data_IF_172178554341
#
_entry.id   IF_172178554341
#
_cell.length_a   1.000
_cell.length_b   1.000
_cell.length_c   1.000
_cell.angle_alpha   90.00
_cell.angle_beta   90.00
_cell.angle_gamma   90.00
#
_symmetry.space_group_name_H-M   'P 1'
#
loop_
_entity.id
_entity.type
_entity.pdbx_description
1 polymer ?
#
# COMPACT_ATOMS: atom_id res chain seq x y z
N UNK A 1 -0.20 25.64 23.55
CA UNK A 1 -0.33 24.07 23.96
C UNK A 1 0.46 23.10 22.83
N UNK A 2 1.41 22.76 22.85
CA UNK A 2 2.63 21.96 22.17
C UNK A 2 1.97 20.81 21.64
N UNK A 3 1.91 20.70 20.76
CA UNK A 3 1.48 19.93 19.87
C UNK A 3 2.00 18.54 19.42
N UNK A 4 1.93 17.95 20.19
CA UNK A 4 2.63 16.16 20.27
C UNK A 4 1.90 15.53 19.08
N UNK A 5 2.05 15.26 17.96
CA UNK A 5 2.19 14.47 16.83
C UNK A 5 3.14 13.16 17.59
N UNK A 6 2.09 12.28 18.38
CA UNK A 6 2.61 11.00 18.28
C UNK A 6 2.62 10.28 17.20
N UNK A 7 4.17 10.17 16.74
CA UNK A 7 4.63 9.08 15.74
C UNK A 7 3.90 7.42 16.22
N UNK A 8 3.01 7.32 15.63
CA UNK A 8 2.15 5.81 15.71
C UNK A 8 3.47 4.75 15.66
N UNK A 9 3.34 3.80 16.55
CA UNK A 9 4.83 3.12 16.01
C UNK A 9 3.92 1.74 16.06
N UNK A 10 3.87 1.26 14.44
CA UNK A 10 3.77 0.12 13.67
C UNK A 10 4.40 -0.73 13.55
N UNK A 11 4.12 -2.19 13.46
CA UNK A 11 4.80 -3.08 12.97
C UNK A 11 4.15 -4.00 12.10
N UNK A 12 4.76 -4.35 10.82
CA UNK A 12 4.53 -5.46 9.78
C UNK A 12 4.68 -6.91 10.48
N UNK A 13 4.00 -7.62 10.65
CA UNK A 13 3.89 -8.86 10.41
C UNK A 13 3.45 -9.64 9.66
N UNK A 14 4.55 -10.64 9.04
CA UNK A 14 3.69 -11.96 7.54
C UNK A 14 3.79 -13.43 8.13
N UNK A 15 2.70 -13.39 7.50
CA UNK A 15 1.98 -14.57 7.94
C UNK A 15 2.17 -15.49 6.96
N UNK A 16 3.27 -15.73 5.70
CA UNK A 16 3.90 -16.31 4.90
C UNK A 16 5.49 -16.74 5.53
N UNK A 17 5.80 -15.90 6.74
CA UNK A 17 7.46 -16.04 7.01
C UNK A 17 7.50 -17.36 8.05
N UNK A 18 8.06 -18.55 7.52
CA UNK A 18 8.15 -19.53 8.54
C UNK A 18 8.96 -19.51 9.82
N UNK A 19 9.54 -18.03 10.16
CA UNK A 19 10.37 -18.22 12.02
C UNK A 19 8.81 -18.16 13.06
N UNK A 20 7.30 -18.26 12.64
CA UNK A 20 6.87 -18.23 13.35
C UNK A 20 5.86 -16.97 14.39
N UNK A 21 6.75 -16.15 14.11
CA UNK A 21 6.76 -14.86 14.75
C UNK A 21 5.18 -14.26 14.62
N UNK A 22 4.52 -14.46 13.48
CA UNK A 22 3.81 -14.34 12.98
C UNK A 22 2.54 -14.86 13.81
N UNK A 23 2.46 -16.06 14.39
CA UNK A 23 1.28 -16.99 14.81
C UNK A 23 1.70 -16.92 16.41
N UNK A 24 2.63 -16.63 17.04
CA UNK A 24 3.09 -15.98 18.64
C UNK A 24 2.13 -14.60 18.67
N UNK A 25 2.05 -13.52 18.01
CA UNK A 25 2.01 -11.88 17.90
C UNK A 25 0.34 -12.65 17.55
N UNK A 26 -0.33 -13.62 16.53
CA UNK A 26 -1.85 -13.77 16.82
C UNK A 26 -2.39 -14.58 17.75
N UNK A 27 -1.86 -15.34 18.21
CA UNK A 27 -1.88 -16.41 19.69
C UNK A 27 -1.81 -15.01 21.03
N UNK A 28 -1.21 -14.25 20.84
CA UNK A 28 -1.11 -13.45 22.32
C UNK A 28 -2.07 -11.98 21.84
N UNK A 29 -2.68 -12.22 20.35
CA UNK A 29 -4.11 -11.16 20.35
C UNK A 29 -5.22 -11.86 20.60
N UNK A 30 -5.06 -12.87 20.06
CA UNK A 30 -6.23 -14.07 20.50
C UNK A 30 -6.81 -14.35 21.82
N UNK A 31 -6.94 -13.15 22.71
CA UNK A 31 -7.68 -13.59 24.19
C UNK A 31 -7.51 -12.38 24.23
N UNK A 32 -8.80 -12.10 24.99
CA UNK A 32 -9.73 -10.83 25.44
C UNK A 32 -8.87 -10.42 26.63
N UNK A 33 -8.31 -11.12 28.00
CA UNK A 33 -7.69 -10.26 28.88
C UNK A 33 -6.30 -9.80 28.62
N UNK A 34 -5.61 -10.14 27.41
CA UNK A 34 -4.32 -9.60 27.21
C UNK A 34 -5.03 -8.03 26.19
N UNK A 35 -5.70 -8.10 25.49
CA UNK A 35 -6.39 -7.11 24.46
C UNK A 35 -6.76 -5.71 25.57
N UNK A 36 -7.26 -6.70 27.15
CA UNK A 36 -7.28 -5.38 27.96
C UNK A 36 -6.30 -5.22 28.82
N UNK A 37 -5.30 -5.74 28.69
CA UNK A 37 -3.45 -5.15 28.91
C UNK A 37 -3.33 -4.06 27.97
N UNK A 38 -3.49 -4.13 26.88
CA UNK A 38 -2.56 -3.45 25.92
C UNK A 38 -3.46 -2.39 25.77
N UNK A 39 -4.79 -2.45 25.72
CA UNK A 39 -5.46 -1.03 26.13
C UNK A 39 -5.24 -0.26 27.29
N UNK A 40 -5.19 -1.00 29.12
CA UNK A 40 -4.72 -0.11 29.94
C UNK A 40 -3.35 -0.13 29.63
N UNK A 41 -2.55 -0.75 29.01
CA UNK A 41 -0.86 0.01 28.88
C UNK A 41 -1.15 1.55 28.27
N UNK A 42 -1.74 1.46 27.33
CA UNK A 42 -2.02 2.86 26.55
C UNK A 42 -0.20 2.95 26.12
N UNK A 43 -0.20 4.61 26.67
CA UNK A 43 1.30 5.30 26.40
C UNK A 43 2.16 5.38 27.69
N UNK A 44 1.43 4.11 28.43
CA UNK A 44 2.17 4.17 30.41
C UNK A 44 2.60 2.70 30.46
N UNK A 45 4.04 3.01 31.27
CA UNK A 45 4.54 2.34 31.96
C UNK A 45 4.12 2.06 33.64
N UNK A 46 3.47 0.57 33.24
CA UNK A 46 3.01 0.25 34.52
C UNK A 46 3.13 -0.88 34.78
N UNK A 47 2.99 -1.39 36.49
CA UNK A 47 4.05 -2.25 37.14
C UNK A 47 3.07 -3.23 36.88
N UNK A 48 3.01 -4.35 37.20
CA UNK A 48 2.18 -5.92 36.98
C UNK A 48 1.61 -6.13 37.78
N UNK A 49 1.81 -5.77 39.06
CA UNK A 49 0.77 -5.75 40.30
C UNK A 49 0.04 -5.06 39.77
N UNK A 50 -0.11 -4.06 39.38
CA UNK A 50 -1.40 -2.47 39.32
C UNK A 50 -1.53 -3.13 37.77
N UNK A 51 -1.89 -3.46 37.42
CA UNK A 51 -2.43 -4.07 36.03
C UNK A 51 -3.04 -5.68 36.59
N UNK A 52 -2.53 -6.40 37.22
CA UNK A 52 -3.75 -7.15 38.12
C UNK A 52 -4.71 -6.53 39.33
N UNK A 53 -4.33 -5.81 40.06
CA UNK A 53 -5.13 -5.22 40.53
C UNK A 53 -6.36 -3.81 39.97
N UNK A 54 -5.98 -3.53 38.95
CA UNK A 54 -6.46 -2.25 38.22
C UNK A 54 -7.40 -3.31 37.30
N UNK A 55 -7.04 -4.09 36.71
CA UNK A 55 -8.05 -5.04 35.64
C UNK A 55 -9.16 -6.10 36.34
N UNK A 56 -8.86 -6.39 38.21
CA UNK A 56 -9.61 -7.26 38.55
C UNK A 56 -8.76 -8.56 38.25
N UNK A 57 -7.30 -8.90 37.91
CA UNK A 57 -6.78 -10.30 37.46
C UNK A 57 -6.42 -10.82 38.55
N UNK A 58 -6.09 -12.24 38.95
CA UNK A 58 -5.04 -12.96 40.18
C UNK A 58 -3.77 -12.14 39.43
N UNK A 59 -2.72 -12.34 40.37
CA UNK A 59 -1.77 -11.76 40.15
C UNK A 59 -0.93 -12.37 39.49
N UNK A 60 -0.88 -14.12 39.17
CA UNK A 60 -0.49 -15.08 38.81
C UNK A 60 -0.70 -15.17 37.25
N UNK A 61 -1.96 -14.86 36.94
CA UNK A 61 -2.70 -14.80 35.64
C UNK A 61 -2.27 -13.83 34.93
N UNK A 62 -2.32 -12.37 35.52
CA UNK A 62 -1.63 -11.16 34.89
C UNK A 62 -0.57 -11.60 34.59
N UNK A 63 0.17 -11.61 35.62
CA UNK A 63 1.83 -12.30 34.90
C UNK A 63 2.45 -12.95 33.90
N UNK A 64 1.29 -14.30 33.92
CA UNK A 64 1.16 -15.27 32.91
C UNK A 64 0.53 -14.21 31.83
N UNK A 65 -0.12 -14.11 31.35
CA UNK A 65 -0.41 -12.76 30.03
C UNK A 65 0.73 -11.62 29.89
N UNK A 66 1.26 -11.07 30.46
CA UNK A 66 2.05 -10.38 30.39
C UNK A 66 3.73 -10.52 29.76
N UNK A 67 3.66 -11.76 30.26
CA UNK A 67 4.92 -12.64 29.77
C UNK A 67 4.48 -13.28 28.49
N UNK A 68 3.29 -13.91 28.14
CA UNK A 68 3.03 -14.04 26.72
C UNK A 68 3.18 -13.09 25.90
N UNK A 69 2.47 -11.73 26.24
CA UNK A 69 2.64 -10.84 25.14
C UNK A 69 4.39 -9.97 25.09
N UNK A 70 4.70 -10.44 25.97
CA UNK A 70 6.43 -10.08 26.44
C UNK A 70 7.00 -10.79 25.18
N UNK A 71 6.98 -11.93 25.04
CA UNK A 71 7.34 -12.73 24.61
C UNK A 71 7.14 -12.56 23.02
N UNK A 72 5.65 -12.00 22.58
CA UNK A 72 4.79 -11.78 21.48
C UNK A 72 5.83 -11.00 20.63
N UNK A 73 6.34 -9.88 21.76
CA UNK A 73 7.21 -8.73 21.41
C UNK A 73 5.96 -7.21 21.34
N UNK A 74 4.66 -7.52 21.53
CA UNK A 74 3.89 -6.66 22.13
C UNK A 74 4.26 -5.48 23.44
N UNK A 75 4.61 -6.33 24.42
CA UNK A 75 4.97 -4.99 25.08
C UNK A 75 6.89 -5.26 25.66
N UNK A 76 7.13 -4.56 26.15
CA UNK A 76 8.30 -4.37 26.66
C UNK A 76 8.25 -4.13 28.33
N UNK A 77 9.50 -4.98 29.09
CA UNK A 77 9.22 -5.34 30.16
C UNK A 77 10.57 -4.84 30.93
N UNK A 78 10.98 -4.21 31.66
CA UNK A 78 11.96 -4.37 32.50
C UNK A 78 11.51 -3.80 34.22
N UNK A 79 12.64 -4.26 35.18
CA UNK A 79 12.61 -4.05 36.39
C UNK A 79 13.81 -2.84 36.96
N UNK A 80 12.52 -2.29 37.49
CA UNK A 80 12.81 -0.96 38.32
C UNK A 80 13.04 -1.07 39.81
N UNK A 81 13.92 -0.55 40.62
CA UNK A 81 14.11 -0.10 41.79
C UNK A 81 12.14 -0.23 42.52
N UNK A 82 12.04 -0.33 43.69
CA UNK A 82 10.38 -0.28 44.74
C UNK A 82 11.66 0.13 46.13
N UNK A 83 10.30 0.60 46.78
CA UNK A 83 10.26 0.80 48.06
C UNK A 83 11.03 -0.14 49.10
N UNK A 84 10.36 -1.72 48.67
CA UNK A 84 11.11 -3.06 48.76
C UNK A 84 11.25 -4.01 47.21
N UNK A 85 12.71 -3.91 47.18
CA UNK A 85 13.39 -5.03 46.16
C UNK A 85 13.34 -4.26 44.76
N UNK A 86 12.76 -5.23 43.87
CA UNK A 86 12.26 -4.59 42.51
C UNK A 86 11.21 -4.74 42.12
N UNK A 87 10.56 -4.49 41.11
CA UNK A 87 9.27 -4.19 40.62
C UNK A 87 9.41 -4.18 39.00
N UNK A 88 8.45 -5.32 38.61
CA UNK A 88 8.50 -5.22 37.02
C UNK A 88 7.57 -4.40 36.35
N UNK A 89 8.29 -3.44 35.46
CA UNK A 89 7.21 -2.72 35.19
C UNK A 89 6.99 -2.69 33.59
N UNK A 90 6.31 -2.69 32.55
CA UNK A 90 5.83 -2.91 31.52
C UNK A 90 5.44 -1.82 30.71
N UNK A 91 5.44 -1.79 29.28
CA UNK A 91 4.80 -0.57 28.56
C UNK A 91 4.71 -1.29 27.43
N UNK A 92 3.93 -0.56 26.08
CA UNK A 92 3.40 -1.04 25.05
C UNK A 92 4.25 -0.97 24.19
N UNK A 93 4.87 -1.82 23.56
CA UNK A 93 5.67 -1.46 21.99
C UNK A 93 5.51 -1.16 20.83
N UNK A 94 4.40 -1.50 20.34
CA UNK A 94 3.12 -0.94 19.56
C UNK A 94 2.21 -0.34 19.45
N UNK A 95 1.40 0.82 18.38
CA UNK A 95 0.39 1.35 18.62
C UNK A 95 -0.10 0.17 17.77
N UNK A 96 -0.15 -0.46 16.19
CA UNK A 96 -0.59 -0.83 15.32
C UNK A 96 0.11 -2.18 15.15
N UNK A 97 -0.61 -3.29 14.60
CA UNK A 97 -0.19 -4.63 14.21
C UNK A 97 -0.52 -4.84 12.94
N UNK A 98 -0.03 -4.61 11.56
CA UNK A 98 -0.33 -5.03 10.18
C UNK A 98 0.16 -6.39 10.00
N UNK A 99 -0.87 -7.02 9.48
CA UNK A 99 -0.88 -8.75 9.56
C UNK A 99 -1.27 -8.85 7.98
N UNK A 100 0.19 -8.92 6.59
CA UNK A 100 0.26 -9.68 5.83
C UNK A 100 -0.33 -11.06 5.94
N UNK A 101 -1.05 -11.61 4.69
CA UNK A 101 -1.68 -13.16 4.78
C UNK A 101 -0.78 -13.57 3.46
N UNK A 102 -0.72 -14.68 4.16
CA UNK A 102 0.32 -15.48 2.63
C UNK A 102 -0.57 -15.58 1.67
N UNK A 103 0.14 -14.99 0.72
CA UNK A 103 -0.33 -15.10 -1.11
C UNK A 103 0.34 -16.69 -1.41
N UNK A 104 -1.32 -17.07 -1.73
CA UNK A 104 -0.83 -18.89 -2.22
C UNK A 104 0.17 -18.78 -3.06
N UNK A 105 0.89 -20.31 -3.32
CA UNK A 105 1.85 -20.16 -4.10
C UNK A 105 1.49 -20.07 -5.65
N UNK A 106 1.83 -19.10 -5.82
CA UNK A 106 2.33 -18.32 -7.34
C UNK A 106 3.65 -18.23 -7.02
N UNK A 107 4.65 -18.88 -8.06
CA UNK A 107 5.39 -19.12 -8.13
C UNK A 107 5.98 -17.67 -8.62
N UNK A 108 7.16 -17.17 -7.52
CA UNK A 108 8.01 -16.21 -6.90
C UNK A 108 7.78 -15.03 -7.81
N UNK A 109 6.77 -14.55 -8.53
CA UNK A 109 6.58 -13.53 -9.53
C UNK A 109 7.71 -12.51 -9.24
N UNK A 110 7.96 -11.93 -9.93
CA UNK A 110 8.75 -10.31 -9.73
C UNK A 110 8.03 -9.46 -9.57
N UNK A 111 7.96 -8.42 -8.81
CA UNK A 111 6.51 -7.29 -9.00
C UNK A 111 7.85 -5.85 -8.90
N UNK A 112 7.09 -4.94 -9.28
CA UNK A 112 7.74 -3.71 -9.41
C UNK A 112 6.24 -2.59 -9.34
N UNK A 113 6.64 -2.18 -8.16
CA UNK A 113 5.76 -1.29 -7.55
C UNK A 113 6.14 0.70 -7.30
N UNK A 114 5.20 1.41 -7.77
CA UNK A 114 5.28 2.49 -7.61
C UNK A 114 4.17 3.41 -6.78
N UNK A 115 4.20 4.18 -6.29
CA UNK A 115 3.04 5.29 -5.71
C UNK A 115 3.53 6.84 -5.71
N UNK A 116 2.31 6.93 -6.70
CA UNK A 116 1.84 8.39 -7.47
C UNK A 116 1.15 9.26 -6.43
N UNK A 117 2.00 10.05 -5.53
CA UNK A 117 1.19 10.94 -4.76
C UNK A 117 -0.28 11.48 -5.39
N UNK A 118 -1.22 11.78 -5.10
CA UNK A 118 -2.73 12.19 -5.32
C UNK A 118 -2.25 13.25 -6.44
N UNK A 119 -1.92 14.36 -6.24
CA UNK A 119 -1.62 15.72 -6.50
C UNK A 119 -0.61 15.61 -7.72
N UNK A 120 -0.04 14.88 -8.20
CA UNK A 120 1.74 14.27 -9.53
C UNK A 120 0.62 14.34 -10.47
N UNK A 121 -0.54 14.11 -10.40
CA UNK A 121 -0.88 14.07 -11.99
C UNK A 121 -0.30 14.51 -13.19
N UNK A 122 -0.57 14.01 -14.53
CA UNK A 122 0.13 14.80 -15.49
C UNK A 122 -1.22 15.31 -16.67
N UNK A 123 -2.31 14.97 -16.44
CA UNK A 123 -3.61 15.16 -17.36
C UNK A 123 -4.62 15.56 -16.28
N UNK A 124 -5.19 16.67 -16.70
CA UNK A 124 -6.97 16.39 -15.87
C UNK A 124 -8.18 16.62 -17.12
N UNK A 125 -9.51 16.92 -17.02
CA UNK A 125 -10.42 16.99 -17.14
C UNK A 125 -11.47 16.84 -16.26
N UNK A 126 -11.29 18.02 -15.33
CA UNK A 126 -12.31 18.02 -13.86
C UNK A 126 -13.47 19.27 -14.21
N UNK A 127 -15.09 18.80 -13.51
CA UNK A 127 -15.67 19.84 -13.49
C UNK A 127 -15.84 19.84 -12.13
N UNK A 128 -16.81 21.21 -11.46
CA UNK A 128 -17.09 21.49 -10.35
C UNK A 128 -18.56 20.86 -10.09
N UNK A 129 -18.42 20.57 -8.56
CA UNK A 129 -17.65 20.83 -7.76
C UNK A 129 -16.87 19.81 -7.75
N UNK A 130 -15.70 20.56 -7.71
CA UNK A 130 -14.03 20.18 -7.82
C UNK A 130 -13.16 20.78 -6.79
N UNK A 131 -12.17 20.71 -6.45
CA UNK A 131 -11.13 21.12 -5.36
C UNK A 131 -9.62 20.18 -4.80
N UNK A 132 -8.58 20.86 -4.32
CA UNK A 132 -7.53 20.03 -3.61
C UNK A 132 -7.15 20.36 -2.21
N UNK A 133 -7.28 19.45 -1.58
CA UNK A 133 -6.79 19.92 -0.10
C UNK A 133 -5.72 18.96 0.54
N UNK A 134 -4.39 20.02 0.51
CA UNK A 134 -3.08 19.88 1.47
C UNK A 134 -3.26 19.29 2.95
N UNK A 135 -2.09 19.08 3.93
CA UNK A 135 -2.38 18.86 4.90
C UNK A 135 -2.30 19.88 5.79
N UNK A 136 -2.37 21.28 5.09
CA UNK A 136 -2.47 22.49 6.54
C UNK A 136 -3.86 23.09 5.77
N UNK A 137 -4.57 22.72 4.69
CA UNK A 137 -5.36 23.30 4.11
C UNK A 137 -5.74 23.53 2.92
N UNK A 138 -7.04 24.27 1.99
CA UNK A 138 -7.17 24.14 0.95
C UNK A 138 -6.05 24.28 0.00
N UNK A 139 -6.03 24.10 -1.20
CA UNK A 139 -4.89 24.23 -2.36
C UNK A 139 -5.66 25.09 -3.34
N UNK A 140 -5.38 26.37 -3.87
CA UNK A 140 -5.97 27.19 -4.60
C UNK A 140 -7.39 27.50 -4.17
N UNK A 141 -8.66 27.69 -5.38
CA UNK A 141 -10.06 27.53 -4.90
C UNK A 141 -10.84 26.79 -5.06
N UNK A 142 -11.25 26.63 -4.41
CA UNK A 142 -13.03 25.54 -4.67
C UNK A 142 -13.73 25.81 -5.85
N UNK A 143 -14.57 24.63 -6.18
CA UNK A 143 -15.00 24.70 -8.19
C UNK A 143 -14.34 25.64 -9.29
N UNK A 144 -13.03 25.75 -9.01
CA UNK A 144 -12.43 26.58 -9.99
C UNK A 144 -11.46 25.14 -10.47
N UNK A 145 -11.84 25.07 -11.92
CA UNK A 145 -10.74 23.57 -12.58
C UNK A 145 -9.19 24.17 -12.37
N UNK A 146 -9.17 25.84 -12.58
CA UNK A 146 -7.74 26.35 -12.53
C UNK A 146 -6.80 26.13 -11.41
N UNK A 147 -7.28 26.39 -10.09
CA UNK A 147 -6.63 25.67 -9.03
C UNK A 147 -5.96 23.61 -9.33
N UNK A 148 -6.19 22.94 -10.25
CA UNK A 148 -5.71 22.07 -10.19
C UNK A 148 -4.30 22.03 -11.01
N UNK A 149 -3.57 23.34 -11.61
CA UNK A 149 -3.09 23.49 -12.12
C UNK A 149 -1.95 24.74 -11.19
N UNK A 150 -1.91 24.88 -9.69
CA UNK A 150 -1.29 25.47 -8.87
C UNK A 150 -0.04 24.40 -8.53
N UNK A 151 0.89 25.62 -8.51
CA UNK A 151 2.20 24.56 -8.18
C UNK A 151 2.18 23.65 -6.66
N UNK A 152 1.66 24.25 -5.55
CA UNK A 152 1.22 23.73 -4.60
C UNK A 152 0.48 22.35 -4.62
N UNK A 153 -0.54 21.70 -5.60
CA UNK A 153 -0.56 20.91 -6.25
C UNK A 153 -0.23 19.11 -5.76
N UNK A 154 1.27 19.51 -6.15
CA UNK A 154 2.22 18.32 -5.39
C UNK A 154 2.02 17.77 -4.05
N UNK A 155 1.32 18.99 -3.33
CA UNK A 155 1.61 18.55 -1.76
C UNK A 155 -0.04 18.09 -1.37
N UNK A 156 -0.83 17.66 -2.45
CA UNK A 156 -2.28 17.33 -2.13
C UNK A 156 -2.53 16.15 -1.79
N UNK A 157 -3.37 16.13 -0.76
CA UNK A 157 -3.85 15.21 0.47
C UNK A 157 -5.12 14.63 -0.49
N UNK A 158 -5.93 15.38 -0.71
CA UNK A 158 -7.23 15.04 -1.46
C UNK A 158 -7.10 15.57 -2.43
N UNK A 159 -7.84 14.91 -3.69
CA UNK A 159 -8.57 15.68 -5.15
C UNK A 159 -10.16 15.35 -4.67
N UNK A 160 -10.60 15.74 -5.44
CA UNK A 160 -12.47 15.86 -5.62
C UNK A 160 -12.71 16.47 -6.88
N UNK A 161 -13.51 16.08 -7.97
CA UNK A 161 -14.29 16.58 -8.60
C UNK A 161 -15.50 16.14 -8.96
N UNK A 162 -16.82 16.67 -9.91
CA UNK A 162 -17.68 15.95 -9.94
C UNK A 162 -18.04 14.83 -11.22
N UNK A 163 -17.64 15.57 -11.94
CA UNK A 163 -16.96 14.79 -13.26
C UNK A 163 -15.91 14.83 -14.33
N UNK A 164 -15.66 13.94 -14.84
CA UNK A 164 -14.14 13.93 -15.51
C UNK A 164 -13.52 12.88 -14.87
N UNK A 165 -11.97 13.45 -14.86
CA UNK A 165 -10.84 12.49 -14.54
C UNK A 165 -9.54 13.40 -14.41
N UNK A 166 -8.33 12.76 -13.65
CA UNK A 166 -6.77 12.88 -13.69
C UNK A 166 -6.74 12.00 -14.51
N UNK A 167 -5.08 12.20 -14.69
CA UNK A 167 -4.36 11.21 -15.13
C UNK A 167 -2.75 10.86 -14.88
N UNK A 168 -2.62 9.72 -14.38
CA UNK A 168 -1.51 9.85 -13.92
C UNK A 168 0.09 9.09 -14.65
N UNK A 169 1.19 9.28 -14.96
CA UNK A 169 2.23 9.05 -16.26
C UNK A 169 2.79 8.40 -14.83
N UNK A 170 2.90 6.29 -15.44
CA UNK A 170 3.89 5.69 -14.17
C UNK A 170 4.94 5.41 -15.26
N UNK A 171 6.58 5.63 -14.90
CA UNK A 171 7.21 4.69 -15.68
C UNK A 171 7.30 3.58 -15.42
N UNK A 172 7.69 2.59 -16.79
CA UNK A 172 7.24 1.55 -16.93
C UNK A 172 8.98 1.03 -16.88
N UNK A 173 9.29 0.32 -15.84
CA UNK A 173 10.85 -0.19 -15.15
C UNK A 173 10.58 -1.84 -15.49
N UNK A 174 9.64 -2.41 -15.62
CA UNK A 174 9.37 -4.09 -15.82
C UNK A 174 11.38 -4.41 -17.03
N UNK A 175 12.13 -5.34 -16.40
CA UNK A 175 13.20 -5.15 -17.49
C UNK A 175 12.86 -5.68 -18.82
N UNK A 176 13.38 -4.98 -20.54
CA UNK A 176 12.88 -5.47 -21.16
C UNK A 176 13.14 -7.41 -21.63
N UNK A 177 11.93 -7.66 -22.16
CA UNK A 177 12.21 -9.70 -22.63
C UNK A 177 11.49 -9.91 -21.61
N UNK A 178 10.79 -9.35 -20.40
CA UNK A 178 9.91 -9.70 -18.97
C UNK A 178 8.33 -9.77 -20.41
N UNK A 179 7.81 -11.16 -19.36
CA UNK A 179 6.60 -11.30 -18.98
C UNK A 179 5.42 -11.07 -18.26
N UNK A 180 4.92 -9.83 -19.26
CA UNK A 180 3.90 -9.05 -17.78
C UNK A 180 2.51 -9.95 -17.73
N UNK A 181 2.87 -10.52 -16.40
CA UNK A 181 1.13 -11.31 -15.77
C UNK A 181 0.11 -10.70 -15.55
N UNK A 182 0.58 -9.30 -14.63
CA UNK A 182 -1.03 -8.56 -14.23
C UNK A 182 -0.18 -6.76 -14.07
N UNK A 183 -1.22 -6.43 -14.38
CA UNK A 183 -1.05 -5.24 -13.68
C UNK A 183 -2.26 -4.98 -12.86
N UNK A 184 -1.96 -3.98 -11.70
CA UNK A 184 -3.09 -3.70 -10.81
C UNK A 184 -3.08 -2.33 -10.56
N UNK A 185 -3.66 -1.08 -10.46
CA UNK A 185 -3.91 0.72 -9.70
C UNK A 185 -4.40 -0.39 -8.03
N UNK A 186 -4.25 0.55 -7.24
CA UNK A 186 -4.87 0.95 -6.03
C UNK A 186 -5.19 2.32 -5.50
N UNK A 187 -6.30 3.05 -5.39
CA UNK A 187 -6.01 3.99 -4.64
C UNK A 187 -7.57 4.17 -3.34
N UNK A 188 -7.32 4.72 -2.28
CA UNK A 188 -8.47 5.20 -1.84
C UNK A 188 -9.40 5.86 -2.46
N UNK A 189 -10.36 5.65 -2.69
CA UNK A 189 -12.11 6.56 -2.75
C UNK A 189 -13.08 6.41 -2.22
N UNK A 190 -14.07 7.36 -2.74
CA UNK A 190 -15.14 7.61 -2.14
C UNK A 190 -16.25 8.75 -3.52
N UNK A 191 -17.44 8.05 -3.67
CA UNK A 191 -18.14 9.51 -3.99
C UNK A 191 -17.82 11.11 -3.71
N UNK A 192 -18.57 12.10 -4.35
CA UNK A 192 -18.06 13.34 -3.98
C UNK A 192 -19.75 14.08 -3.91
N UNK A 193 -20.52 13.99 -2.14
CA UNK A 193 -21.71 14.71 -2.02
C UNK A 193 -21.31 15.48 -1.24
N UNK A 194 -22.42 17.15 -1.73
CA UNK A 194 -22.93 18.11 -1.00
C UNK A 194 -22.32 17.66 0.87
N UNK A 195 -21.48 17.78 1.62
CA UNK A 195 -20.89 17.94 2.73
C UNK A 195 -20.20 15.90 2.88
N UNK A 196 -21.54 14.96 2.99
CA UNK A 196 -21.45 13.82 2.88
C UNK A 196 -22.68 13.09 2.93
N UNK A 197 -22.84 12.22 1.76
CA UNK A 197 -24.27 11.42 1.91
C UNK A 197 -23.33 9.83 1.97
N UNK A 198 -23.91 8.78 2.66
CA UNK A 198 -23.33 7.25 2.19
C UNK A 198 -24.68 6.58 1.25
N UNK A 199 -25.72 7.72 0.80
CA UNK A 199 -26.23 7.01 -0.01
C UNK A 199 -26.24 7.75 -1.30
N UNK A 200 -24.88 7.68 -2.20
CA UNK A 200 -24.50 9.10 -3.18
C UNK A 200 -24.00 8.28 -3.98
N UNK A 201 -24.65 7.33 -4.92
CA UNK A 201 -23.91 6.63 -5.49
C UNK A 201 -22.96 7.38 -6.94
N UNK A 202 -21.49 6.98 -7.02
CA UNK A 202 -20.89 7.20 -8.06
C UNK A 202 -20.54 5.50 -8.69
N UNK A 203 -19.97 6.24 -10.47
CA UNK A 203 -19.77 5.33 -11.07
C UNK A 203 -18.37 5.43 -11.64
N UNK A 204 -17.30 5.10 -10.47
CA UNK A 204 -15.89 5.45 -10.46
C UNK A 204 -15.39 4.15 -11.54
N UNK A 205 -14.66 4.82 -12.26
CA UNK A 205 -13.71 4.48 -13.67
C UNK A 205 -12.60 4.46 -13.77
N UNK A 206 -11.82 3.32 -14.21
CA UNK A 206 -10.11 3.36 -14.26
C UNK A 206 -10.01 3.23 -15.73
N UNK A 207 -8.76 3.93 -16.25
CA UNK A 207 -8.75 3.57 -17.76
C UNK A 207 -6.97 3.03 -17.35
N UNK A 208 -6.65 2.23 -18.28
CA UNK A 208 -4.70 2.20 -18.47
C UNK A 208 -4.91 2.02 -19.88
N UNK A 209 -3.67 2.85 -20.35
CA UNK A 209 -3.40 3.67 -21.59
C UNK A 209 -4.35 3.43 -22.15
N UNK A 210 -5.26 4.27 -22.32
CA UNK A 210 -6.92 5.15 -22.84
C UNK A 210 -7.65 3.49 -22.88
N UNK A 211 -7.45 2.78 -22.46
CA UNK A 211 -7.94 1.28 -22.37
C UNK A 211 -9.35 1.62 -21.03
N UNK A 212 -10.51 1.66 -21.45
CA UNK A 212 -11.40 1.51 -20.10
C UNK A 212 -11.77 0.34 -19.42
N UNK A 213 -11.08 0.25 -18.07
CA UNK A 213 -11.55 -0.90 -17.34
C UNK A 213 -12.77 -1.73 -16.96
N UNK A 214 -13.54 -0.41 -16.68
CA UNK A 214 -14.91 -0.46 -16.10
C UNK A 214 -15.41 0.60 -15.31
N UNK A 215 -16.88 0.34 -15.22
CA UNK A 215 -16.89 1.47 -13.17
C UNK A 215 -17.07 0.09 -12.45
N UNK A 216 -16.70 0.75 -11.21
CA UNK A 216 -16.94 0.11 -9.98
C UNK A 216 -18.31 1.72 -9.40
N UNK A 217 -19.10 0.86 -8.76
CA UNK A 217 -20.15 1.57 -8.21
C UNK A 217 -19.63 1.97 -6.83
N UNK A 218 -19.77 3.18 -6.18
CA UNK A 218 -19.07 3.64 -5.32
C UNK A 218 -20.65 4.02 -4.23
N UNK A 219 -21.18 3.52 -3.51
CA UNK A 219 -22.63 3.51 -2.52
C UNK A 219 -22.49 4.63 -2.38
N UNK A 220 -21.75 5.57 -1.81
CA UNK A 220 -21.84 6.83 -1.23
C UNK A 220 -20.51 7.53 -1.15
N UNK A 221 -20.94 9.00 -0.35
CA UNK A 221 -19.56 9.65 0.09
C UNK A 221 -19.44 9.18 1.83
N UNK A 222 -18.32 8.73 2.34
CA UNK A 222 -18.15 8.72 3.56
C UNK A 222 -17.59 9.67 4.20
N UNK A 223 -18.76 10.12 6.02
CA UNK A 223 -18.18 11.25 6.55
C UNK A 223 -19.13 11.11 7.86
N UNK A 224 -19.64 11.85 9.16
CA UNK A 224 -19.32 11.54 10.35
C UNK A 224 -18.97 11.25 11.38
N UNK A 225 -17.90 10.15 10.94
CA UNK A 225 -16.70 9.81 11.49
C UNK A 225 -15.49 10.54 10.89
N UNK A 226 -14.65 10.47 11.76
CA UNK A 226 -13.21 11.04 11.00
C UNK A 226 -12.71 9.71 10.61
N UNK A 227 -11.73 10.48 9.48
CA UNK A 227 -10.89 9.37 9.06
C UNK A 227 -9.23 8.99 10.04
N UNK A 228 -8.84 8.32 9.41
CA UNK A 228 -7.94 7.78 10.73
C UNK A 228 -6.29 8.75 9.95
N UNK A 229 -6.47 9.34 9.39
CA UNK A 229 -5.32 10.40 8.62
C UNK A 229 -5.43 11.60 8.34
N UNK A 230 -6.97 11.54 8.08
CA UNK A 230 -7.74 13.23 7.88
C UNK A 230 -7.44 14.35 9.19
N UNK A 231 -6.89 15.50 8.48
CA UNK A 231 -6.20 16.57 9.37
C UNK A 231 -6.96 16.70 9.78
N UNK A 232 -7.06 17.71 11.01
CA UNK A 232 -7.74 17.94 12.66
C UNK A 232 -8.22 19.37 11.75
N UNK A 233 -7.65 20.17 10.65
CA UNK A 233 -8.62 21.34 10.54
C UNK A 233 -9.69 21.17 9.64
N UNK A 234 -9.90 19.82 8.59
CA UNK A 234 -10.70 19.71 7.74
C UNK A 234 -11.81 19.24 8.38
N UNK A 235 -13.20 19.89 8.36
CA UNK A 235 -14.51 20.02 8.52
C UNK A 235 -14.94 18.70 8.80
N UNK A 236 -15.66 17.95 9.81
CA UNK A 236 -15.97 16.46 10.21
C UNK A 236 -17.39 16.49 9.60
N UNK A 237 -18.08 17.73 8.81
CA UNK A 237 -19.24 17.32 8.10
C UNK A 237 -18.96 16.93 6.60
N UNK A 238 -17.48 16.95 6.29
CA UNK A 238 -17.03 17.16 4.70
C UNK A 238 -16.36 15.31 4.85
N UNK A 239 -16.74 14.64 3.70
CA UNK A 239 -15.76 13.53 3.42
C UNK A 239 -14.67 13.60 4.15
N UNK A 240 -14.70 11.96 4.79
CA UNK A 240 -13.58 12.10 5.82
C UNK A 240 -12.77 10.91 5.00
N UNK A 241 -13.02 9.64 4.58
CA UNK A 241 -12.53 8.91 4.24
C UNK A 241 -12.97 7.86 3.08
N UNK A 242 -12.33 6.95 1.95
CA UNK A 242 -12.98 6.04 1.21
C UNK A 242 -13.04 4.79 1.35
N UNK A 243 -13.07 4.00 0.49
CA UNK A 243 -12.73 2.85 0.23
C UNK A 243 -11.55 2.23 -0.53
N UNK A 244 -10.51 1.35 -0.08
CA UNK A 244 -9.55 1.20 -1.02
C UNK A 244 -9.91 0.23 -1.62
N UNK A 245 -10.03 0.52 -3.20
CA UNK A 245 -10.14 -0.50 -4.34
C UNK A 245 -8.88 -0.54 -4.93
N UNK A 246 -8.97 -1.84 -5.81
CA UNK A 246 -7.70 -2.37 -6.47
C UNK A 246 -8.29 -3.09 -7.89
N UNK A 247 -7.86 -2.08 -8.47
CA UNK A 247 -8.77 -2.82 -10.34
C UNK A 247 -7.21 -3.15 -10.65
N UNK A 248 -7.42 -4.85 -11.42
CA UNK A 248 -6.31 -5.41 -11.55
C UNK A 248 -6.33 -6.34 -12.78
N UNK A 249 -5.53 -6.12 -13.78
CA UNK A 249 -5.53 -6.82 -15.24
C UNK A 249 -4.65 -7.68 -15.25
N UNK A 250 -5.37 -8.87 -15.63
CA UNK A 250 -4.46 -10.16 -16.17
C UNK A 250 -4.98 -10.91 -17.32
N UNK A 251 -4.42 -11.89 -17.81
CA UNK A 251 -5.10 -12.67 -19.17
C UNK A 251 -6.52 -13.11 -19.08
N UNK A 252 -6.93 -13.26 -17.46
CA UNK A 252 -8.13 -13.73 -17.64
C UNK A 252 -9.36 -12.64 -17.65
N UNK A 253 -8.77 -11.37 -17.63
CA UNK A 253 -9.58 -9.87 -17.70
C UNK A 253 -9.03 -9.10 -16.83
N UNK A 254 -10.21 -7.92 -16.64
CA UNK A 254 -10.23 -7.05 -15.24
C UNK A 254 -10.95 -7.23 -13.84
N UNK A 255 -10.54 -6.90 -13.51
CA UNK A 255 -11.42 -6.86 -11.59
C UNK A 255 -11.36 -5.84 -11.27
N UNK A 256 -12.19 -5.55 -10.12
CA UNK A 256 -12.05 -4.77 -9.11
C UNK A 256 -12.27 -5.56 -7.55
N UNK A 257 -11.43 -5.57 -6.70
CA UNK A 257 -11.37 -6.40 -5.90
C UNK A 257 -11.43 -7.69 -5.61
N UNK A 258 -11.25 -8.88 -6.72
CA UNK A 258 -10.99 -9.94 -7.57
C UNK A 258 -12.60 -10.39 -8.27
N UNK A 259 -13.18 -9.08 -7.76
CA UNK A 259 -14.85 -9.02 -8.87
C UNK A 259 -14.64 -8.80 -10.37
N UNK A 260 -15.17 -9.97 -10.83
CA UNK A 260 -15.13 -9.66 -12.62
C UNK A 260 -15.68 -8.27 -13.06
N UNK A 261 -14.92 -7.43 -13.47
CA UNK A 261 -15.48 -6.09 -14.34
C UNK A 261 -15.77 -5.88 -15.87
N UNK A 262 -14.49 -6.43 -16.15
CA UNK A 262 -14.51 -7.07 -18.22
C UNK A 262 -13.92 -7.73 -18.69
N UNK A 263 -13.58 -8.41 -20.04
CA UNK A 263 -13.17 -8.49 -20.59
C UNK A 263 -11.85 -8.15 -21.16
N UNK A 264 -11.60 -7.41 -20.97
CA UNK A 264 -10.28 -6.69 -20.55
C UNK A 264 -9.02 -7.57 -20.13
N UNK A 265 -8.09 -7.97 -21.43
CA UNK A 265 -6.65 -8.50 -20.75
C UNK A 265 -5.92 -7.72 -21.29
N UNK A 266 -4.43 -8.12 -20.57
CA UNK A 266 -3.18 -7.61 -20.32
C UNK A 266 -2.70 -7.24 -22.13
N UNK A 267 -2.78 -7.59 -22.99
CA UNK A 267 -2.65 -7.47 -24.83
C UNK A 267 -3.68 -6.02 -25.12
N UNK A 268 -4.34 -5.88 -24.85
CA UNK A 268 -5.52 -4.72 -24.86
C UNK A 268 -4.66 -3.20 -24.49
N UNK A 269 -4.19 -3.57 -23.39
CA UNK A 269 -3.30 -2.67 -22.64
C UNK A 269 -1.93 -1.65 -23.28
N UNK A 270 -1.61 -2.48 -24.28
CA UNK A 270 -0.20 -2.21 -25.16
C UNK A 270 0.83 -1.87 -24.14
N UNK A 271 0.94 -2.55 -23.37
CA UNK A 271 1.93 -2.47 -22.40
C UNK A 271 3.70 -2.40 -23.19
N UNK A 272 4.19 -2.04 -22.69
CA UNK A 272 5.49 -1.64 -23.41
C UNK A 272 7.17 -1.01 -22.06
N UNK A 273 8.06 -2.02 -22.72
CA UNK A 273 8.95 -1.97 -21.44
C UNK A 273 9.67 -0.84 -21.65
N UNK A 274 10.26 0.21 -20.63
CA UNK A 274 11.04 1.40 -21.15
C UNK A 274 10.00 2.94 -21.49
N UNK A 275 8.50 2.18 -21.83
CA UNK A 275 7.39 3.71 -22.23
C UNK A 275 6.66 4.09 -20.62
N UNK A 276 6.14 5.21 -20.64
CA UNK A 276 5.58 5.24 -19.15
C UNK A 276 3.71 4.54 -19.88
N UNK A 277 3.42 3.90 -18.51
CA UNK A 277 1.41 3.64 -18.46
C UNK A 277 1.02 5.19 -18.21
N UNK A 278 -0.09 4.92 -18.96
CA UNK A 278 -1.03 6.32 -18.45
C UNK A 278 -2.34 5.54 -17.75
N UNK A 279 -2.23 5.99 -16.63
CA UNK A 279 -3.28 5.48 -15.36
C UNK A 279 -5.00 6.97 -14.95
N UNK A 280 -5.62 6.62 -15.95
CA UNK A 280 -6.58 7.56 -15.98
C UNK A 280 -8.00 7.26 -14.31
N UNK A 281 -7.93 7.98 -13.48
CA UNK A 281 -9.14 7.67 -12.48
C UNK A 281 -10.48 8.46 -12.79
N UNK A 282 -11.24 8.65 -12.64
CA UNK A 282 -12.54 9.45 -12.48
C UNK A 282 -14.09 8.63 -13.32
N UNK A 283 -14.97 9.70 -13.58
CA UNK A 283 -16.27 9.76 -14.21
C UNK A 283 -16.60 9.73 -15.79
N UNK A 284 -16.62 8.04 -16.34
CA UNK A 284 -16.87 8.59 -17.17
C UNK A 284 -18.39 9.09 -18.05
N UNK A 285 -17.79 10.09 -19.00
CA UNK A 285 -18.83 10.71 -19.70
C UNK A 285 -20.51 9.88 -20.21
N UNK A 286 -20.40 8.71 -20.06
CA UNK A 286 -21.74 7.94 -20.19
C UNK A 286 -22.20 7.10 -18.91
N UNK A 287 -21.53 7.79 -17.46
CA UNK A 287 -21.70 6.70 -16.25
C UNK A 287 -23.58 7.07 -15.79
N UNK A 288 -23.85 6.34 -15.51
CA UNK A 288 -25.31 6.02 -14.75
C UNK A 288 -25.37 6.93 -13.92
N UNK A 289 -24.66 6.97 -12.94
CA UNK A 289 -24.65 7.55 -11.49
C UNK A 289 -23.39 8.53 -11.67
N UNK A 290 -23.12 9.61 -11.77
CA UNK A 290 -22.41 10.87 -11.98
C UNK A 290 -22.60 11.85 -10.29
N UNK A 291 -21.85 10.75 -9.41
CA UNK A 291 -22.13 11.48 -8.05
C UNK A 291 -20.66 11.80 -7.85
N UNK A 292 -19.64 12.39 -8.45
CA UNK A 292 -18.43 12.60 -8.15
C UNK A 292 -17.05 11.79 -7.61
N UNK A 293 -15.88 11.83 -7.30
CA UNK A 293 -15.13 11.72 -6.88
C UNK A 293 -14.24 12.05 -5.88
N UNK A 294 -14.34 11.28 -4.47
CA UNK A 294 -12.40 11.75 -4.03
C UNK A 294 -11.77 10.68 -4.14
N UNK A 295 -10.65 11.05 -3.91
CA UNK A 295 -9.08 10.34 -4.12
C UNK A 295 -8.04 10.79 -2.98
N UNK A 296 -7.50 9.74 -1.79
CA UNK A 296 -7.33 9.97 -1.26
C UNK A 296 -5.83 9.69 -1.32
N UNK A 297 -4.97 10.68 -0.68
CA UNK A 297 -3.53 10.22 -0.29
C UNK A 297 -2.94 9.95 0.85
N UNK A 298 -1.65 9.70 0.97
CA UNK A 298 -1.68 8.81 1.98
C UNK A 298 -1.55 9.76 3.60
N UNK A 299 -1.73 11.21 3.34
CA UNK A 299 -2.21 12.03 4.40
C UNK A 299 -3.24 12.28 4.93
N UNK A 300 -4.06 11.64 4.08
CA UNK A 300 -5.95 11.94 4.25
C UNK A 300 -6.48 10.60 4.61
N UNK A 301 -7.87 10.53 4.47
CA UNK A 301 -8.93 9.03 4.75
C UNK A 301 -8.29 8.17 5.79
N UNK A 302 -7.91 6.97 5.02
CA UNK A 302 -8.15 5.32 6.68
C UNK A 302 -7.14 4.78 6.12
N UNK A 303 -6.16 5.22 4.90
CA UNK A 303 -5.13 4.19 3.99
C UNK A 303 -3.96 4.77 3.57
N UNK A 304 -2.74 4.68 4.31
CA UNK A 304 -1.40 5.75 4.49
C UNK A 304 -0.84 5.73 3.11
N UNK A 305 -1.33 5.08 2.04
CA UNK A 305 -0.91 5.26 0.59
C UNK A 305 -1.69 5.85 -0.38
N UNK A 306 -1.17 6.69 -1.38
CA UNK A 306 -1.27 7.55 -3.09
C UNK A 306 -2.02 6.73 -3.42
N UNK A 307 -2.06 6.75 -4.90
CA UNK A 307 -2.04 5.82 -6.14
C UNK A 307 -1.15 4.82 -6.23
N UNK A 308 -1.54 3.60 -6.23
CA UNK A 308 -0.23 2.53 -6.21
C UNK A 308 -0.83 2.03 -7.72
N UNK A 309 0.50 1.68 -8.25
CA UNK A 309 0.94 1.10 -9.54
C UNK A 309 1.54 -0.17 -8.63
N UNK A 310 0.88 -1.03 -9.24
CA UNK A 310 1.72 -2.67 -9.29
C UNK A 310 2.00 -3.56 -10.17
N UNK A 311 3.03 -4.14 -11.07
CA UNK A 311 3.04 -4.86 -12.26
C UNK A 311 3.88 -6.25 -11.59
N UNK A 312 2.71 -7.66 -11.85
CA UNK A 312 3.74 -8.85 -12.02
C UNK A 312 4.00 -9.46 -13.28
N UNK A 313 5.37 -9.95 -13.06
CA UNK A 313 5.99 -10.37 -14.29
C UNK A 313 7.03 -11.37 -13.90
N UNK A 314 7.19 -12.23 -14.91
CA UNK A 314 8.50 -12.89 -15.24
C UNK A 314 9.47 -12.69 -16.24
N UNK A 315 10.64 -12.89 -15.65
CA UNK A 315 12.07 -12.63 -16.35
C UNK A 315 12.46 -13.85 -17.09
N UNK A 316 12.34 -13.28 -18.98
CA UNK A 316 12.79 -14.63 -19.59
C UNK A 316 14.08 -15.04 -19.03
N UNK A 317 13.89 -16.32 -18.56
CA UNK A 317 15.33 -17.32 -18.71
C UNK A 317 16.34 -16.64 -19.91
N UNK A 318 17.38 -16.32 -19.39
CA UNK A 318 18.56 -16.11 -20.43
C UNK A 318 18.71 -17.44 -20.63
N UNK A 319 17.96 -17.91 -22.24
CA UNK A 319 18.97 -19.23 -22.89
C UNK A 319 19.98 -19.55 -22.83
N UNK A 320 20.70 -20.54 -22.27
CA UNK A 320 22.04 -21.17 -21.83
C UNK A 320 22.95 -20.97 -23.33
N UNK A 321 23.74 -19.83 -22.88
CA UNK A 321 24.70 -19.22 -24.00
C UNK A 321 25.22 -20.86 -24.37
N UNK A 322 25.28 -21.33 -25.76
CA UNK A 322 25.74 -22.68 -26.17
C UNK A 322 27.24 -22.73 -26.11
N UNK A 323 27.22 -23.52 -25.09
CA UNK A 323 29.13 -23.78 -24.96
C UNK A 323 29.44 -24.04 -25.83
N UNK A 324 30.33 -22.26 -26.08
CA UNK A 324 31.41 -22.23 -27.06
C UNK A 324 32.50 -22.96 -27.43
N UNK A 325 32.40 -23.65 -28.65
CA UNK A 325 33.48 -24.66 -29.28
C UNK A 325 34.65 -24.14 -28.18
N UNK A 326 35.48 -25.34 -27.21
CA UNK A 326 36.34 -25.40 -27.07
C UNK A 326 37.51 -24.60 -28.18
N UNK A 327 37.87 -23.78 -28.01
CA UNK A 327 39.51 -23.56 -29.06
C UNK A 327 40.47 -24.85 -28.69
N UNK A 328 40.90 -25.34 -29.94
CA UNK A 328 42.01 -26.36 -29.63
C UNK A 328 43.28 -26.06 -28.74
N UNK A 329 43.43 -26.19 -27.81
CA UNK A 329 44.57 -26.39 -26.78
C UNK A 329 45.94 -26.17 -27.86
N UNK A 330 46.60 -25.04 -27.54
CA UNK A 330 47.40 -24.31 -28.31
C UNK A 330 49.32 -25.71 -28.21
N UNK A 331 48.86 -26.11 -27.09
CA UNK A 331 49.60 -27.15 -26.44
C UNK A 331 50.50 -28.35 -27.26
N UNK A 332 49.49 -28.58 -28.08
CA UNK A 332 49.86 -29.64 -28.63
C UNK A 332 50.51 -30.22 -29.72
N UNK A 333 51.31 -28.80 -30.30
CA UNK A 333 52.57 -29.30 -31.15
C UNK A 333 53.47 -29.90 -31.12
N UNK A 334 53.42 -31.27 -30.53
CA UNK A 334 54.59 -32.47 -30.43
C UNK A 334 56.10 -31.41 -31.04
N UNK A 335 56.88 -31.91 -30.32
CA UNK A 335 58.64 -31.69 -31.26
C UNK A 335 58.46 -32.91 -32.46
N UNK A 336 58.75 -32.09 -33.14
CA UNK A 336 59.51 -32.68 -34.39
C UNK A 336 61.20 -32.41 -34.02
N UNK A 337 61.83 -33.47 -34.08
CA UNK A 337 63.77 -34.17 -34.07
C UNK A 337 63.93 -32.98 -36.00
N UNK A 338 64.92 -32.03 -35.46
CA UNK A 338 65.80 -32.46 -36.50
C UNK A 338 66.42 -33.02 -37.01
N UNK A 339 66.54 -33.00 -38.80
CA UNK A 339 67.52 -34.06 -38.81
C UNK A 339 68.89 -33.52 -39.37
N UNK A 340 69.63 -34.23 -38.71
CA UNK A 340 71.83 -33.77 -38.91
C UNK A 340 71.50 -33.21 -40.36
N UNK A 341 72.94 -31.92 -40.43
CA UNK A 341 73.95 -31.93 -41.32
C UNK A 341 75.10 -32.43 -41.22
N UNK A 342 75.65 -33.06 -42.34
CA UNK A 342 76.55 -33.35 -42.69
C UNK A 342 77.67 -32.31 -42.68
N UNK A 343 79.25 -32.82 -41.82
CA UNK A 343 80.03 -31.90 -42.66
C UNK A 343 80.90 -31.91 -44.04
N UNK A 344 81.34 -30.65 -44.51
CA UNK A 344 82.42 -30.56 -45.01
C UNK A 344 82.29 -28.64 -45.36
#
# INVERSE_FOLDING_TARGET
>A
MTDRSVLRRSTHVDASEADGRALDVLKALASEPRLRILRYLGDRVVAVNRIATDLGLPPSTAAMHVAELEQAGLITCELRPASRGLRKVCSRTYDEVVLGLPRGDRHARRTYELSMPVGAYSDIDVQPTCGLAGPNGLIGLMDDPASFYEPDRQAAQLVWFRAGFVEYRFPNRVPPGSVISAIAVSAEVCSEAPLHDPDWPSDISVWINDVHLGAWTCPGDFGGTRGRLTPSWWDDRDSQYGVLKRWRVSDDGATVDGVALSAISLDALGLRAGETIAVRIGIHPEAANVGGINIFGRGFGNYPQDVDLRIEYDVAQAEPKPAGDEAPDPSARGSRLRPDRPAT
#
